data_IF_372554999255
#
_entry.id   IF_372554999255
#
_cell.length_a   1.000
_cell.length_b   1.000
_cell.length_c   1.000
_cell.angle_alpha   90.00
_cell.angle_beta   90.00
_cell.angle_gamma   90.00
#
_symmetry.space_group_name_H-M   'P 1'
#
loop_
_entity.id
_entity.type
_entity.pdbx_description
1 polymer ?
#
# COMPACT_ATOMS: atom_id res chain seq x y z
N UNK A 1 -15.45 28.41 -20.21
CA UNK A 1 -14.54 27.43 -20.06
C UNK A 1 -15.11 26.72 -19.06
N UNK A 2 -15.21 25.60 -19.09
CA UNK A 2 -15.33 24.68 -17.94
C UNK A 2 -13.90 25.00 -17.26
N UNK A 3 -13.76 25.06 -15.67
CA UNK A 3 -12.50 25.17 -15.44
C UNK A 3 -11.69 23.36 -15.31
N UNK A 4 -11.80 23.26 -16.45
CA UNK A 4 -11.01 21.82 -16.43
C UNK A 4 -10.72 21.86 -17.42
N UNK A 5 -9.19 22.24 -17.94
CA UNK A 5 -8.96 22.03 -19.22
C UNK A 5 -7.36 20.99 -19.05
N UNK A 6 -7.89 19.89 -19.21
CA UNK A 6 -6.98 18.32 -18.81
C UNK A 6 -6.46 18.08 -20.15
N UNK A 7 -5.46 17.86 -20.19
CA UNK A 7 -4.58 16.74 -21.03
C UNK A 7 -5.06 15.59 -20.92
N UNK A 8 -5.79 14.89 -21.47
CA UNK A 8 -6.14 13.19 -21.10
C UNK A 8 -4.57 12.56 -21.60
N UNK A 9 -3.73 12.72 -22.49
CA UNK A 9 -2.23 12.16 -22.81
C UNK A 9 -1.68 12.73 -21.68
N UNK A 10 -1.36 13.71 -20.58
CA UNK A 10 -0.86 14.28 -19.76
C UNK A 10 -1.11 13.57 -18.39
N UNK A 11 -2.90 13.01 -18.34
CA UNK A 11 -2.82 12.45 -17.19
C UNK A 11 -2.44 11.14 -17.45
N UNK A 12 -2.05 10.46 -18.95
CA UNK A 12 -1.92 9.05 -18.83
C UNK A 12 -0.81 8.92 -18.59
N UNK A 13 0.21 9.90 -18.67
CA UNK A 13 1.78 9.73 -18.66
C UNK A 13 1.81 10.35 -17.43
N UNK A 14 1.39 10.97 -16.29
CA UNK A 14 1.75 11.20 -15.03
C UNK A 14 1.20 9.62 -14.24
N UNK A 15 0.09 9.18 -15.16
CA UNK A 15 -0.39 7.58 -14.31
C UNK A 15 0.28 6.41 -14.58
N UNK A 16 0.84 6.73 -15.73
CA UNK A 16 1.83 5.54 -16.14
C UNK A 16 3.01 5.43 -15.46
N UNK A 17 3.58 6.90 -14.88
CA UNK A 17 4.96 7.22 -13.99
C UNK A 17 4.46 6.88 -12.95
N UNK A 18 3.72 6.97 -12.16
CA UNK A 18 3.14 6.59 -10.94
C UNK A 18 3.16 4.95 -10.68
N UNK A 19 2.34 4.32 -11.99
CA UNK A 19 2.86 3.01 -11.76
C UNK A 19 4.15 2.03 -11.83
N UNK A 20 4.80 2.31 -12.70
CA UNK A 20 6.14 2.11 -13.16
C UNK A 20 6.75 2.01 -11.31
N UNK A 21 6.58 3.43 -10.94
CA UNK A 21 7.28 3.32 -9.18
C UNK A 21 6.71 2.96 -8.23
N UNK A 22 5.59 2.00 -8.64
CA UNK A 22 4.52 1.58 -7.65
C UNK A 22 4.82 -0.04 -7.92
N UNK A 23 5.62 -0.20 -9.10
CA UNK A 23 6.18 -1.65 -9.49
C UNK A 23 7.67 -1.58 -8.91
N UNK A 24 8.21 -0.66 -8.71
CA UNK A 24 9.45 -0.38 -7.86
C UNK A 24 9.16 -0.56 -6.59
N UNK A 25 8.61 -0.24 -6.13
CA UNK A 25 8.12 -0.06 -4.58
C UNK A 25 7.65 -1.51 -4.18
N UNK A 26 6.84 -2.03 -5.12
CA UNK A 26 6.72 -3.80 -4.85
C UNK A 26 7.63 -4.92 -5.01
N UNK A 27 8.64 -4.09 -5.56
CA UNK A 27 10.03 -5.13 -5.89
C UNK A 27 10.55 -4.80 -4.84
N UNK A 28 11.10 -3.49 -4.54
CA UNK A 28 11.68 -3.33 -3.25
C UNK A 28 11.20 -3.79 -1.72
N UNK A 29 9.86 -4.18 -1.81
CA UNK A 29 9.49 -4.28 -0.76
C UNK A 29 9.66 -6.21 -0.14
N UNK A 30 9.65 -6.78 -1.58
CA UNK A 30 10.19 -7.87 -1.85
C UNK A 30 11.30 -8.33 -1.28
N UNK A 31 12.13 -7.53 -1.85
CA UNK A 31 13.49 -7.62 -1.65
C UNK A 31 14.37 -7.45 -0.01
N UNK A 32 13.47 -6.77 0.60
CA UNK A 32 13.42 -6.06 1.82
C UNK A 32 13.12 -7.24 3.02
N UNK A 33 12.03 -8.41 2.29
CA UNK A 33 11.91 -9.16 3.05
C UNK A 33 12.51 -10.17 3.12
N UNK A 34 13.00 -10.71 1.76
CA UNK A 34 14.33 -11.76 1.52
C UNK A 34 15.49 -10.91 2.38
N UNK A 35 15.62 -9.92 2.32
CA UNK A 35 17.23 -9.27 3.50
C UNK A 35 16.87 -9.58 4.59
N UNK A 36 15.44 -9.10 5.51
CA UNK A 36 15.12 -9.37 6.53
C UNK A 36 15.21 -10.61 6.88
N UNK A 37 14.57 -11.51 6.48
CA UNK A 37 14.95 -12.89 7.22
C UNK A 37 16.60 -13.53 6.75
N UNK A 38 17.21 -12.62 5.59
CA UNK A 38 18.25 -13.31 5.99
C UNK A 38 19.25 -13.32 6.85
N UNK A 39 19.06 -11.31 7.23
CA UNK A 39 19.65 -11.18 8.56
C UNK A 39 19.47 -11.16 9.88
N UNK A 40 17.89 -11.50 9.69
CA UNK A 40 17.67 -12.60 11.14
C UNK A 40 17.99 -13.61 11.54
N UNK A 41 18.40 -14.73 10.24
CA UNK A 41 19.40 -15.72 10.24
C UNK A 41 20.74 -15.72 10.87
N UNK A 42 21.45 -14.72 9.76
CA UNK A 42 22.61 -14.12 9.69
C UNK A 42 23.29 -13.89 11.60
N UNK A 43 22.19 -13.04 12.09
CA UNK A 43 22.31 -12.39 13.53
C UNK A 43 22.81 -13.42 14.84
N UNK A 44 22.54 -14.67 14.45
CA UNK A 44 23.19 -15.61 15.60
C UNK A 44 21.60 -15.95 16.49
N UNK A 45 22.02 -16.45 17.51
CA UNK A 45 20.85 -16.78 18.46
C UNK A 45 21.50 -16.99 19.86
N UNK A 46 20.97 -16.05 20.94
CA UNK A 46 20.79 -16.25 22.05
C UNK A 46 20.30 -17.52 23.02
N UNK A 47 21.41 -18.31 22.40
CA UNK A 47 21.45 -20.02 22.93
C UNK A 47 22.49 -20.79 23.69
N UNK A 48 22.35 -21.33 25.08
CA UNK A 48 23.22 -22.37 25.24
C UNK A 48 22.79 -23.41 24.34
N UNK A 49 23.85 -24.40 24.72
CA UNK A 49 23.61 -25.57 24.43
C UNK A 49 22.50 -26.35 23.85
N UNK A 50 22.09 -26.24 22.62
CA UNK A 50 20.62 -27.00 22.17
C UNK A 50 20.63 -27.79 21.24
N UNK A 51 19.86 -29.24 21.48
CA UNK A 51 19.60 -30.11 21.11
C UNK A 51 18.44 -30.45 20.07
N UNK A 52 18.38 -29.01 18.70
CA UNK A 52 17.07 -28.60 17.96
C UNK A 52 17.17 -27.59 16.76
N UNK A 53 16.22 -27.31 16.43
CA UNK A 53 16.24 -25.56 15.47
C UNK A 53 17.14 -24.75 16.51
N UNK A 54 17.91 -23.88 16.34
CA UNK A 54 18.37 -22.64 16.73
C UNK A 54 17.11 -21.91 17.17
N UNK A 55 17.16 -21.39 18.23
CA UNK A 55 15.79 -20.34 18.48
C UNK A 55 16.33 -19.04 17.92
N UNK A 56 15.15 -18.03 17.38
CA UNK A 56 15.67 -17.12 16.33
C UNK A 56 16.13 -15.59 17.46
N UNK A 57 17.23 -15.50 17.45
CA UNK A 57 17.82 -14.50 18.49
C UNK A 57 17.61 -12.74 18.40
N UNK A 58 17.76 -12.30 19.69
CA UNK A 58 16.90 -11.01 19.59
C UNK A 58 16.33 -10.09 18.93
N UNK A 59 18.00 -10.19 17.55
CA UNK A 59 17.90 -9.35 16.35
C UNK A 59 16.77 -10.22 15.80
N UNK A 60 16.83 -10.86 15.10
CA UNK A 60 15.69 -11.68 14.11
C UNK A 60 14.29 -11.82 15.36
N UNK A 61 14.54 -11.00 16.35
CA UNK A 61 12.92 -11.17 17.09
C UNK A 61 12.17 -10.04 16.98
N UNK A 62 13.29 -8.84 17.05
CA UNK A 62 13.26 -7.04 17.04
C UNK A 62 12.99 -6.80 15.51
N UNK A 63 13.48 -7.53 14.59
CA UNK A 63 13.29 -7.44 12.96
C UNK A 63 11.55 -7.61 11.98
N UNK A 64 11.29 -8.77 13.28
CA UNK A 64 9.80 -9.13 12.95
C UNK A 64 9.31 -8.40 13.29
N UNK A 65 9.26 -8.05 14.78
CA UNK A 65 8.16 -6.66 15.66
C UNK A 65 8.30 -5.40 14.40
N UNK A 66 9.44 -5.10 14.26
CA UNK A 66 9.36 -4.23 12.79
C UNK A 66 9.03 -4.14 11.35
N UNK A 67 8.70 -5.81 11.33
CA UNK A 67 8.03 -5.80 9.65
C UNK A 67 6.55 -5.62 10.57
N UNK A 68 5.90 -6.59 11.53
CA UNK A 68 4.65 -6.61 12.13
C UNK A 68 4.39 -5.20 11.94
N UNK A 69 5.21 -4.03 12.42
CA UNK A 69 4.16 -2.73 12.99
C UNK A 69 4.56 -1.65 11.77
N UNK A 70 5.07 -2.28 10.54
CA UNK A 70 5.37 -1.21 9.94
C UNK A 70 4.69 -1.82 8.59
N UNK A 71 4.28 -3.31 8.00
CA UNK A 71 3.39 -3.81 7.14
C UNK A 71 2.00 -2.75 6.94
N UNK A 72 1.71 -2.57 7.57
CA UNK A 72 0.53 -1.49 7.34
C UNK A 72 0.49 -0.09 6.63
N UNK A 73 1.58 0.11 7.67
CA UNK A 73 1.89 1.89 6.67
C UNK A 73 2.62 1.70 4.92
N UNK A 74 3.09 0.52 4.54
CA UNK A 74 3.30 0.24 3.24
C UNK A 74 2.02 -0.32 2.51
N UNK A 75 1.07 -1.46 3.24
CA UNK A 75 0.44 -1.50 2.47
C UNK A 75 -0.38 -0.53 1.86
N UNK A 76 -1.01 0.34 2.86
CA UNK A 76 -1.59 1.70 3.41
C UNK A 76 -1.04 3.03 1.76
N UNK A 77 0.35 3.14 1.66
CA UNK A 77 0.64 4.15 0.98
C UNK A 77 0.31 3.87 -0.71
N UNK A 78 0.72 1.86 -0.90
CA UNK A 78 0.60 1.35 -1.73
C UNK A 78 -1.54 1.71 -2.41
N UNK A 79 -1.95 1.77 -1.58
CA UNK A 79 -3.40 1.96 -1.52
C UNK A 79 -4.30 2.78 -2.10
N UNK A 80 -3.25 4.23 -1.14
CA UNK A 80 -3.71 5.76 -1.35
C UNK A 80 -2.68 5.86 -2.92
N UNK A 81 -1.49 5.48 -3.25
CA UNK A 81 -1.62 5.57 -4.92
C UNK A 81 -2.14 4.60 -5.55
N UNK A 82 -2.46 3.88 -5.61
CA UNK A 82 -3.36 3.24 -6.52
C UNK A 82 -4.68 4.17 -7.08
N UNK A 83 -5.57 4.38 -5.09
CA UNK A 83 -6.60 5.13 -4.90
C UNK A 83 -6.85 6.14 -5.80
N UNK A 84 -5.49 7.32 -5.74
CA UNK A 84 -5.20 8.44 -6.19
C UNK A 84 -5.04 8.22 -7.80
N UNK A 85 -4.26 7.33 -8.40
CA UNK A 85 -4.43 7.10 -9.99
C UNK A 85 -5.68 6.81 -10.54
N UNK A 86 -6.18 5.65 -9.87
CA UNK A 86 -7.60 5.41 -10.37
C UNK A 86 -8.84 6.55 -10.85
N UNK A 87 -8.70 7.63 -9.46
CA UNK A 87 -9.44 8.86 -9.51
C UNK A 87 -9.22 9.39 -10.45
N UNK A 88 -7.75 10.03 -11.26
CA UNK A 88 -7.44 10.75 -11.86
C UNK A 88 -8.13 10.14 -13.49
N UNK A 89 -7.83 8.88 -13.38
CA UNK A 89 -8.24 8.27 -14.66
C UNK A 89 -9.74 8.24 -15.06
N UNK A 90 -10.49 7.96 -13.96
CA UNK A 90 -11.67 8.39 -13.95
C UNK A 90 -12.39 9.39 -14.03
N UNK A 91 -11.56 10.22 -13.42
CA UNK A 91 -12.00 11.65 -13.40
C UNK A 91 -11.83 11.75 -15.07
N UNK A 92 -10.32 11.98 -15.72
CA UNK A 92 -10.41 12.39 -17.01
C UNK A 92 -11.37 11.39 -17.89
N UNK A 93 -11.59 10.55 -18.11
CA UNK A 93 -12.64 9.34 -18.74
C UNK A 93 -14.00 10.12 -18.42
N UNK A 94 -14.52 10.16 -17.28
CA UNK A 94 -15.85 11.14 -17.29
C UNK A 94 -15.93 13.08 -17.79
N UNK A 95 -14.92 13.41 -18.09
CA UNK A 95 -14.63 14.83 -18.43
C UNK A 95 -14.51 14.63 -20.00
N UNK A 96 -14.12 13.88 -20.70
CA UNK A 96 -13.69 13.61 -22.16
C UNK A 96 -15.21 12.96 -22.19
N UNK A 97 -16.07 12.27 -21.68
CA UNK A 97 -17.38 12.27 -22.01
C UNK A 97 -18.68 13.44 -21.30
N UNK A 98 -17.77 14.30 -21.17
CA UNK A 98 -18.72 15.60 -21.10
C UNK A 98 -19.52 15.74 -19.31
N UNK A 99 -19.56 14.94 -18.78
CA UNK A 99 -19.51 15.01 -17.66
C UNK A 99 -19.21 15.16 -16.28
N UNK A 100 -18.84 16.34 -16.49
CA UNK A 100 -17.78 17.57 -15.33
C UNK A 100 -18.67 17.15 -13.84
N UNK A 101 -19.54 16.52 -13.31
CA UNK A 101 -19.85 16.16 -12.47
C UNK A 101 -19.60 15.10 -11.66
N UNK A 102 -19.79 13.74 -12.78
CA UNK A 102 -19.13 12.44 -12.42
C UNK A 102 -17.63 12.93 -12.46
N UNK A 103 -17.03 13.96 -13.01
CA UNK A 103 -15.15 13.92 -13.03
C UNK A 103 -15.17 14.84 -12.21
N UNK A 104 -15.67 15.44 -10.79
CA UNK A 104 -15.53 15.97 -10.37
C UNK A 104 -16.23 14.95 -9.04
N UNK A 105 -17.08 14.15 -8.99
CA UNK A 105 -16.90 13.15 -7.75
C UNK A 105 -16.23 12.16 -7.66
N UNK A 106 -15.61 11.71 -8.88
CA UNK A 106 -14.31 10.65 -8.88
C UNK A 106 -12.93 11.25 -8.00
N UNK A 107 -12.63 12.35 -8.53
CA UNK A 107 -11.87 13.30 -8.09
C UNK A 107 -11.65 12.97 -6.23
N UNK A 108 -13.28 13.88 -6.27
CA UNK A 108 -13.53 14.00 -4.40
C UNK A 108 -13.52 12.61 -3.86
N UNK A 109 -14.16 11.48 -4.79
CA UNK A 109 -14.11 9.87 -3.83
C UNK A 109 -12.77 9.65 -3.89
N UNK A 110 -11.54 9.80 -4.86
CA UNK A 110 -10.37 9.65 -4.32
C UNK A 110 -9.50 10.46 -3.72
N UNK A 111 -10.11 11.13 -2.96
CA UNK A 111 -9.08 11.91 -2.05
C UNK A 111 -9.51 10.95 -0.18
N UNK A 112 -11.02 9.99 -0.46
CA UNK A 112 -11.13 9.74 0.45
C UNK A 112 -9.82 8.25 1.26
N UNK A 113 -9.82 8.39 2.44
CA UNK A 113 -8.46 7.06 3.14
C UNK A 113 -8.62 5.77 2.11
N UNK A 114 -7.76 4.87 2.08
CA UNK A 114 -8.26 3.38 1.51
C UNK A 114 -8.58 2.67 2.48
N UNK A 115 -9.29 1.67 2.63
CA UNK A 115 -9.61 0.94 3.19
C UNK A 115 -8.23 -0.35 3.04
N UNK A 116 -7.70 -0.75 3.81
CA UNK A 116 -6.59 -1.59 3.89
C UNK A 116 -6.77 -2.80 5.29
N UNK A 117 -6.67 -4.34 4.86
CA UNK A 117 -6.98 -5.37 5.95
C UNK A 117 -5.72 -5.53 6.50
N UNK A 118 -5.43 -5.64 6.93
CA UNK A 118 -3.97 -5.83 7.90
C UNK A 118 -4.07 -7.30 8.53
N UNK A 119 -2.95 -7.89 7.57
CA UNK A 119 -2.54 -9.17 8.44
C UNK A 119 -2.66 -9.08 9.86
N UNK A 120 -3.30 -10.12 10.25
CA UNK A 120 -3.09 -9.85 12.08
C UNK A 120 -4.30 -8.32 12.42
N UNK A 121 -4.59 -8.12 11.85
CA UNK A 121 -5.73 -7.53 12.54
C UNK A 121 -7.25 -8.16 12.47
N UNK A 122 -7.44 -8.99 13.35
CA UNK A 122 -8.34 -10.14 13.57
C UNK A 122 -9.74 -9.04 14.24
N UNK A 123 -10.53 -8.98 13.04
CA UNK A 123 -11.81 -8.64 13.35
C UNK A 123 -12.53 -7.97 14.31
N UNK A 124 -12.85 -7.02 14.26
CA UNK A 124 -13.89 -5.85 14.92
C UNK A 124 -14.47 -5.02 13.70
N UNK A 125 -15.04 -5.24 12.58
CA UNK A 125 -16.35 -4.96 12.20
C UNK A 125 -16.90 -5.17 12.87
N UNK A 126 -17.73 -4.94 14.32
CA UNK A 126 -19.42 -4.98 14.44
C UNK A 126 -20.06 -4.24 13.99
N UNK A 127 -20.95 -4.41 12.72
CA UNK A 127 -21.95 -4.24 12.33
C UNK A 127 -23.04 -3.96 13.80
N UNK A 128 -23.50 -2.66 13.28
CA UNK A 128 -24.25 -1.96 14.32
C UNK A 128 -25.26 -1.04 13.75
N UNK A 129 -25.98 -1.82 12.76
CA UNK A 129 -27.39 -2.03 12.44
C UNK A 129 -28.29 -2.39 13.61
N UNK A 130 -29.07 -0.86 14.51
CA UNK A 130 -29.94 -0.88 15.02
C UNK A 130 -30.15 -0.18 14.63
N UNK A 131 -31.65 -0.60 14.75
CA UNK A 131 -33.57 -0.08 14.13
C UNK A 131 -33.90 1.11 14.03
#
# INVERSE_FOLDING_TARGET
MSGWDISSSGVEFVTSLVADAMDDVAKDVKAYGTDVESAATSAGTISGPYCGSAPTGAIGAALAIFVEKTAGDVLFLGARAAKSVNGAREATAYYLAGDLAMAAQAEHKALGAPKVDLPGQGGKGKDGGAK
#
